data_IF_672063863068
#
_entry.id   IF_672063863068
#
_cell.length_a   1.000
_cell.length_b   1.000
_cell.length_c   1.000
_cell.angle_alpha   90.00
_cell.angle_beta   90.00
_cell.angle_gamma   90.00
#
_symmetry.space_group_name_H-M   'P 1'
#
loop_
_entity.id
_entity.type
_entity.pdbx_description
1 polymer ?
#
# COMPACT_ATOMS: atom_id res chain seq x y z
N UNK A 1 10.92 2.45 6.54
CA UNK A 1 11.39 3.40 5.36
C UNK A 1 11.25 4.71 6.06
N UNK A 2 12.36 5.88 5.66
CA UNK A 2 12.44 6.71 6.61
C UNK A 2 11.84 8.02 5.75
N UNK A 3 10.78 8.73 5.85
CA UNK A 3 10.70 9.68 5.18
C UNK A 3 10.46 10.93 5.95
N UNK A 4 11.06 11.75 5.13
CA UNK A 4 11.15 13.33 5.43
C UNK A 4 10.71 14.44 4.22
N UNK A 5 10.77 15.34 4.63
CA UNK A 5 10.09 16.75 3.72
C UNK A 5 10.65 17.52 3.52
N UNK A 6 10.83 18.29 2.76
CA UNK A 6 11.57 19.30 2.34
C UNK A 6 11.17 19.87 0.72
N UNK A 7 10.45 21.07 1.06
CA UNK A 7 9.25 21.17 -0.04
C UNK A 7 10.31 22.51 -0.93
N UNK A 8 9.99 21.96 -1.92
CA UNK A 8 11.40 23.13 -3.15
C UNK A 8 9.90 24.48 -3.25
N UNK A 9 10.05 25.28 -1.71
CA UNK A 9 8.65 26.32 -2.20
C UNK A 9 9.53 27.59 -3.10
N UNK A 10 10.74 27.30 -3.49
CA UNK A 10 11.31 28.57 -4.24
C UNK A 10 11.34 28.28 -5.92
N UNK A 11 11.20 26.86 -5.97
CA UNK A 11 10.67 26.19 -7.48
C UNK A 11 9.29 26.94 -8.31
N UNK A 12 9.54 26.99 -9.48
CA UNK A 12 8.36 27.70 -9.96
C UNK A 12 7.00 26.41 -10.19
N UNK A 13 7.42 25.32 -10.09
CA UNK A 13 6.23 24.64 -10.20
C UNK A 13 5.23 24.18 -9.22
N UNK A 14 6.25 24.29 -7.92
CA UNK A 14 5.36 24.12 -6.42
C UNK A 14 4.74 25.57 -6.23
N UNK A 15 5.48 27.01 -6.51
CA UNK A 15 4.83 27.93 -6.90
C UNK A 15 2.91 28.29 -7.67
N UNK A 16 3.41 27.72 -9.00
CA UNK A 16 2.10 27.57 -9.69
C UNK A 16 0.75 26.91 -8.89
N UNK A 17 1.37 25.74 -7.82
CA UNK A 17 0.28 25.24 -7.15
C UNK A 17 -0.74 24.38 -7.39
N UNK A 18 -0.81 24.04 -9.11
CA UNK A 18 -1.67 22.97 -9.72
C UNK A 18 -1.48 21.98 -9.21
N UNK A 19 -2.89 21.19 -8.88
CA UNK A 19 -3.02 20.02 -8.24
C UNK A 19 -3.29 19.08 -8.93
N UNK A 20 -3.48 17.52 -8.95
CA UNK A 20 -3.55 16.39 -9.38
C UNK A 20 -4.63 15.53 -8.96
N UNK A 21 -5.66 14.68 -9.05
CA UNK A 21 -6.03 13.65 -8.31
C UNK A 21 -4.90 12.20 -8.90
N UNK A 22 -4.30 11.66 -7.88
CA UNK A 22 -3.36 10.81 -8.43
C UNK A 22 -3.78 9.47 -8.78
N UNK A 23 -3.31 8.92 -10.08
CA UNK A 23 -3.97 7.97 -11.03
C UNK A 23 -3.10 6.83 -11.02
N UNK A 24 -1.35 7.09 -10.40
CA UNK A 24 -0.38 6.25 -10.50
C UNK A 24 0.72 7.14 -10.33
N UNK A 25 2.32 5.89 -10.31
CA UNK A 25 3.01 6.61 -9.79
C UNK A 25 4.68 6.65 -10.99
N UNK A 26 4.89 7.31 -11.47
CA UNK A 26 5.86 7.61 -12.35
C UNK A 26 7.32 7.26 -11.48
N UNK A 27 8.23 6.10 -11.94
CA UNK A 27 9.32 5.67 -11.49
C UNK A 27 10.80 6.54 -12.25
N UNK A 28 11.37 7.09 -12.02
CA UNK A 28 12.49 7.85 -12.81
C UNK A 28 13.86 7.32 -11.99
N UNK A 29 15.01 7.51 -12.62
CA UNK A 29 16.31 7.96 -11.94
C UNK A 29 16.96 8.68 -12.22
N UNK A 30 17.93 9.74 -11.45
CA UNK A 30 18.55 10.71 -11.51
C UNK A 30 19.47 10.76 -13.20
N UNK A 31 19.97 9.82 -14.08
CA UNK A 31 20.49 9.80 -15.10
C UNK A 31 22.06 10.79 -15.09
N UNK A 32 22.37 10.65 -13.70
CA UNK A 32 23.39 11.47 -13.22
C UNK A 32 24.34 10.70 -11.94
N UNK A 33 25.20 10.41 -11.96
CA UNK A 33 26.13 9.83 -10.34
C UNK A 33 26.34 10.87 -9.85
N UNK A 34 25.08 11.30 -8.69
CA UNK A 34 24.76 12.07 -7.36
C UNK A 34 24.31 11.02 -6.46
N UNK A 35 24.93 10.47 -5.24
CA UNK A 35 24.07 9.92 -4.61
C UNK A 35 23.56 11.06 -3.89
N UNK A 36 24.22 12.35 -3.63
CA UNK A 36 23.77 13.04 -2.26
C UNK A 36 22.17 14.09 -2.64
N UNK A 37 21.04 14.09 -1.90
CA UNK A 37 20.20 14.67 -2.14
C UNK A 37 20.23 15.99 -1.77
N UNK A 38 21.12 16.48 -1.38
CA UNK A 38 21.23 17.90 -0.59
C UNK A 38 21.42 18.86 -2.16
N UNK A 39 22.50 18.00 -3.32
CA UNK A 39 23.03 18.53 -4.25
C UNK A 39 21.60 19.19 -5.20
N UNK A 40 20.63 17.92 -4.98
CA UNK A 40 19.08 17.86 -6.10
C UNK A 40 18.19 19.35 -5.39
N UNK A 41 17.99 19.49 -3.92
CA UNK A 41 17.71 20.40 -3.28
C UNK A 41 17.70 21.35 -3.37
N UNK A 42 19.06 21.86 -3.11
CA UNK A 42 19.73 23.09 -3.53
C UNK A 42 20.08 24.01 -5.09
N UNK A 43 19.72 22.74 -5.81
CA UNK A 43 20.00 22.81 -7.25
C UNK A 43 18.28 23.08 -7.55
N UNK A 44 17.25 22.20 -7.59
CA UNK A 44 16.03 22.41 -7.36
C UNK A 44 15.26 23.44 -7.18
N UNK A 45 15.54 23.34 -5.59
CA UNK A 45 14.71 24.96 -5.08
C UNK A 45 15.07 26.15 -5.24
N UNK A 46 14.89 26.75 -6.54
CA UNK A 46 15.38 28.03 -7.11
C UNK A 46 14.32 28.49 -8.43
N UNK A 47 14.15 30.30 -8.65
CA UNK A 47 13.32 29.59 -10.05
C UNK A 47 13.99 29.40 -11.10
N UNK A 48 13.60 29.42 -12.38
CA UNK A 48 13.39 29.11 -13.63
C UNK A 48 13.95 27.23 -13.82
N UNK A 49 13.39 26.21 -13.24
CA UNK A 49 13.77 25.50 -13.02
C UNK A 49 13.11 24.45 -13.96
N UNK A 50 12.94 23.69 -14.60
CA UNK A 50 11.61 23.37 -15.29
C UNK A 50 11.88 21.61 -15.28
N UNK A 51 11.76 21.77 -13.74
CA UNK A 51 11.54 20.11 -13.35
C UNK A 51 11.38 19.97 -11.88
N UNK A 52 10.81 19.41 -11.69
CA UNK A 52 9.70 18.98 -10.27
C UNK A 52 9.54 17.55 -9.89
N UNK A 53 10.02 17.08 -9.42
CA UNK A 53 9.04 15.56 -8.88
C UNK A 53 8.28 15.65 -7.21
N UNK A 54 8.19 14.61 -6.76
CA UNK A 54 7.16 14.78 -5.41
C UNK A 54 7.98 14.02 -4.66
N UNK A 55 9.63 13.26 -4.89
CA UNK A 55 10.16 12.80 -4.08
C UNK A 55 11.87 12.69 -5.01
N UNK A 56 12.76 12.43 -3.73
CA UNK A 56 14.16 11.89 -4.21
C UNK A 56 14.01 10.78 -3.35
N UNK A 57 14.72 9.30 -3.89
CA UNK A 57 15.08 8.35 -2.81
C UNK A 57 16.35 8.16 -2.93
N UNK A 58 17.07 8.02 -2.20
CA UNK A 58 18.53 7.54 -1.67
C UNK A 58 18.55 6.26 -0.11
N UNK A 59 20.01 5.76 -0.46
CA UNK A 59 19.97 4.81 0.57
C UNK A 59 19.46 5.24 1.88
N UNK A 60 19.28 6.80 2.81
CA UNK A 60 18.95 7.03 3.86
C UNK A 60 17.29 6.90 3.91
N UNK A 61 16.87 6.60 2.51
CA UNK A 61 15.57 6.70 2.84
C UNK A 61 14.93 7.81 1.82
N UNK A 62 13.77 8.46 1.85
CA UNK A 62 12.89 9.34 0.81
C UNK A 62 12.98 10.77 1.48
N UNK A 63 13.14 11.95 0.30
CA UNK A 63 12.85 12.97 0.78
C UNK A 63 11.66 13.76 -0.49
N UNK A 64 10.55 14.03 0.63
CA UNK A 64 9.21 14.27 0.00
C UNK A 64 9.49 15.91 -0.67
N UNK A 65 9.84 16.16 -1.37
CA UNK A 65 9.80 17.61 -2.61
C UNK A 65 8.95 18.24 -2.62
N UNK A 66 7.61 17.27 -3.06
CA UNK A 66 6.39 17.85 -3.63
C UNK A 66 5.11 17.53 -3.08
N UNK A 67 4.31 18.26 -2.48
CA UNK A 67 3.05 17.75 -2.07
C UNK A 67 2.62 16.31 -2.96
N UNK A 68 1.98 15.26 -2.57
CA UNK A 68 2.06 14.26 -3.32
C UNK A 68 0.87 14.34 -4.69
N UNK A 69 -0.23 15.43 -3.86
CA UNK A 69 -1.68 15.51 -5.07
C UNK A 69 -1.24 16.96 -5.68
N UNK A 70 0.03 17.57 -5.94
CA UNK A 70 0.58 18.28 -6.47
C UNK A 70 0.78 17.88 -8.08
N UNK A 71 0.96 18.94 -8.87
CA UNK A 71 1.57 18.55 -10.34
C UNK A 71 2.62 18.69 -10.06
N UNK A 72 3.06 17.97 -10.69
CA UNK A 72 4.63 17.82 -10.71
C UNK A 72 5.12 17.91 -12.32
N UNK A 73 6.70 18.22 -12.39
CA UNK A 73 6.95 18.79 -14.03
C UNK A 73 8.23 17.40 -14.26
N UNK A 74 7.86 16.28 -14.80
CA UNK A 74 8.44 15.13 -14.59
C UNK A 74 8.40 14.66 -15.64
N UNK A 75 7.31 14.36 -16.24
CA UNK A 75 6.82 13.65 -17.42
C UNK A 75 6.91 14.30 -18.65
N UNK A 76 7.37 15.68 -18.77
CA UNK A 76 7.73 16.39 -20.25
C UNK A 76 6.27 16.40 -20.72
N UNK A 77 6.21 16.26 -21.90
CA UNK A 77 5.28 16.40 -22.97
C UNK A 77 5.10 15.31 -24.32
N UNK A 78 4.06 14.43 -24.20
CA UNK A 78 4.06 13.34 -24.89
C UNK A 78 4.42 13.92 -26.93
N UNK A 79 4.68 13.73 -27.65
CA UNK A 79 5.33 14.02 -28.96
C UNK A 79 4.09 14.10 -29.61
N UNK A 80 2.49 13.47 -29.65
CA UNK A 80 1.44 13.23 -30.16
C UNK A 80 0.40 14.51 -29.80
N UNK A 81 1.29 14.71 -28.96
CA UNK A 81 0.09 15.70 -27.45
C UNK A 81 -0.90 14.93 -26.83
N UNK A 82 -1.86 15.27 -26.08
CA UNK A 82 -2.62 14.55 -25.16
C UNK A 82 -2.18 14.75 -23.56
N UNK A 83 -2.65 13.88 -22.75
CA UNK A 83 -2.74 14.37 -21.65
C UNK A 83 -1.22 13.79 -20.78
N UNK A 84 -0.44 14.97 -20.29
CA UNK A 84 0.76 14.40 -19.97
C UNK A 84 0.47 13.80 -18.87
N UNK A 85 1.61 12.86 -18.19
CA UNK A 85 1.81 12.34 -16.70
C UNK A 85 1.98 12.95 -15.51
N UNK A 86 2.38 14.33 -15.91
CA UNK A 86 2.16 15.61 -14.77
C UNK A 86 0.70 15.93 -14.30
N UNK A 87 -0.30 15.51 -14.96
CA UNK A 87 -1.37 15.52 -15.20
C UNK A 87 -2.46 14.34 -14.09
N UNK A 88 -1.39 13.47 -13.77
CA UNK A 88 -1.90 12.11 -13.23
C UNK A 88 -0.97 11.71 -12.07
N UNK A 89 0.24 11.35 -12.45
CA UNK A 89 1.09 10.28 -11.84
C UNK A 89 1.88 11.30 -10.58
N UNK A 90 2.28 10.64 -9.80
CA UNK A 90 2.69 10.57 -8.69
C UNK A 90 4.79 10.12 -8.85
N UNK A 91 5.40 11.24 -8.91
CA UNK A 91 6.79 11.28 -9.55
C UNK A 91 7.91 10.89 -8.21
N UNK A 92 9.20 10.02 -8.51
CA UNK A 92 10.34 9.98 -7.67
C UNK A 92 11.39 9.72 -8.61
N UNK A 93 12.34 10.37 -7.87
CA UNK A 93 14.20 10.46 -8.59
C UNK A 93 14.69 9.49 -7.80
N UNK A 94 14.93 7.92 -8.46
CA UNK A 94 16.07 7.18 -7.61
C UNK A 94 17.64 7.86 -8.03
N UNK A 95 17.97 8.17 -6.76
CA UNK A 95 19.64 8.57 -6.51
C UNK A 95 20.49 7.97 -7.11
N UNK A 96 21.03 8.31 -8.33
CA UNK A 96 22.12 7.13 -8.55
C UNK A 96 23.82 7.45 -7.81
N UNK A 97 24.32 6.12 -7.60
CA UNK A 97 25.40 6.02 -7.05
C UNK A 97 26.72 6.81 -7.84
N UNK A 98 28.02 7.22 -7.19
CA UNK A 98 29.17 7.81 -7.34
C UNK A 98 29.89 6.94 -8.03
N UNK A 99 31.06 7.02 -9.37
CA UNK A 99 31.67 6.52 -10.26
C UNK A 99 31.04 6.05 -11.35
N UNK A 100 29.93 6.85 -12.14
CA UNK A 100 30.04 6.10 -13.40
C UNK A 100 29.55 7.33 -14.09
N UNK A 101 29.89 7.46 -15.83
CA UNK A 101 29.06 8.58 -16.17
C UNK A 101 28.38 8.20 -16.97
N UNK A 102 27.90 9.15 -18.45
CA UNK A 102 27.27 8.95 -19.07
C UNK A 102 27.51 9.22 -20.68
N UNK A 103 27.53 8.41 -21.44
CA UNK A 103 27.85 9.12 -22.59
C UNK A 103 27.17 8.50 -24.03
N UNK A 104 26.42 9.76 -24.77
CA UNK A 104 25.23 9.36 -25.35
C UNK A 104 23.92 8.30 -24.79
N UNK A 105 23.84 8.91 -23.23
CA UNK A 105 22.44 7.97 -22.79
C UNK A 105 23.24 6.75 -21.77
N UNK A 106 24.12 6.40 -22.34
CA UNK A 106 24.81 5.47 -22.12
C UNK A 106 25.33 5.48 -20.60
N UNK A 107 25.40 4.48 -19.97
CA UNK A 107 25.80 4.61 -18.20
C UNK A 107 26.97 3.97 -18.67
N UNK A 108 28.15 4.25 -17.98
CA UNK A 108 29.58 3.99 -18.66
C UNK A 108 30.37 4.09 -17.65
N UNK A 109 31.38 3.03 -17.23
CA UNK A 109 32.13 2.77 -16.13
C UNK A 109 31.39 2.39 -14.61
N UNK A 110 30.00 1.74 -15.05
CA UNK A 110 29.17 1.28 -13.83
C UNK A 110 29.63 0.02 -13.14
N UNK A 111 29.95 -0.40 -11.95
CA UNK A 111 30.71 -1.17 -11.53
C UNK A 111 28.77 -2.08 -10.73
N UNK A 112 28.25 -3.46 -11.23
CA UNK A 112 27.33 -3.52 -10.53
C UNK A 112 27.80 -4.36 -8.95
N UNK A 113 29.16 -5.21 -9.21
CA UNK A 113 29.28 -5.88 -7.91
C UNK A 113 29.46 -4.73 -6.49
N UNK A 114 30.33 -3.62 -6.97
CA UNK A 114 30.59 -2.50 -6.18
C UNK A 114 29.59 -1.67 -5.57
N UNK A 115 28.43 -1.67 -6.20
CA UNK A 115 26.94 -1.14 -5.88
C UNK A 115 25.95 -1.81 -5.79
N UNK A 116 25.78 -2.96 -5.73
CA UNK A 116 25.06 -3.64 -5.22
C UNK A 116 24.36 -3.50 -4.01
N UNK A 117 24.95 -2.99 -2.58
CA UNK A 117 24.44 -2.77 -1.68
C UNK A 117 23.62 -1.31 -1.85
N UNK A 118 23.93 -0.59 -2.17
CA UNK A 118 23.69 1.07 -2.72
C UNK A 118 22.55 0.76 -3.63
N UNK A 119 22.65 -0.09 -4.57
CA UNK A 119 20.96 -0.28 -5.32
C UNK A 119 20.01 -1.06 -4.03
N UNK A 120 20.50 -2.02 -3.86
CA UNK A 120 19.25 -3.04 -3.10
C UNK A 120 18.67 -2.00 -1.97
N UNK A 121 19.76 -0.75 -1.33
CA UNK A 121 18.83 0.10 -0.63
C UNK A 121 18.22 1.24 -0.89
N UNK A 122 18.36 1.83 -2.45
CA UNK A 122 17.77 2.73 -2.88
C UNK A 122 16.14 1.35 -3.74
N UNK A 123 16.63 0.63 -4.12
CA UNK A 123 15.57 0.36 -4.68
C UNK A 123 14.41 -0.71 -3.54
N UNK A 124 14.76 -0.83 -2.19
CA UNK A 124 13.86 -1.24 -1.34
C UNK A 124 13.33 -0.28 -0.55
N UNK A 125 13.82 1.28 -0.54
CA UNK A 125 13.07 2.43 -0.40
C UNK A 125 11.96 2.88 -1.30
N UNK A 126 12.25 2.40 -2.66
CA UNK A 126 11.27 2.63 -3.45
C UNK A 126 10.25 1.78 -4.08
N UNK A 127 10.72 0.90 -3.38
CA UNK A 127 9.25 -0.45 -2.95
C UNK A 127 8.45 -0.20 -1.91
N UNK A 128 8.77 0.56 -0.81
CA UNK A 128 8.13 0.85 0.63
C UNK A 128 7.54 2.03 0.22
N UNK A 129 7.99 3.29 -1.13
CA UNK A 129 7.24 4.19 -1.37
C UNK A 129 6.06 4.36 -1.81
N UNK A 130 6.45 3.43 -2.65
CA UNK A 130 5.37 2.79 -4.13
C UNK A 130 4.10 2.02 -3.06
N UNK A 131 4.49 1.68 -2.34
CA UNK A 131 3.27 0.76 -1.50
C UNK A 131 2.74 1.53 -0.58
N UNK A 132 3.02 2.61 -0.16
CA UNK A 132 2.63 3.85 1.22
C UNK A 132 1.72 4.56 -0.08
N UNK A 133 2.15 4.72 -1.08
CA UNK A 133 1.17 5.18 -2.49
C UNK A 133 0.33 4.42 -2.62
N UNK A 134 0.67 3.58 -3.17
CA UNK A 134 -0.52 2.75 -3.78
C UNK A 134 -1.44 2.24 -2.45
N UNK A 135 -1.08 2.35 -1.10
CA UNK A 135 -2.59 2.22 -0.03
C UNK A 135 -3.18 3.78 0.09
N UNK A 136 -2.35 4.76 -0.02
CA UNK A 136 -3.41 5.60 0.44
C UNK A 136 -4.09 6.55 -0.82
N UNK A 137 -3.81 6.14 -1.73
CA UNK A 137 -4.51 6.56 -3.13
C UNK A 137 -5.13 5.30 -4.10
N UNK A 138 -5.33 3.95 -3.03
CA UNK A 138 -6.00 3.02 -3.81
C UNK A 138 -5.60 2.52 -5.51
N UNK A 139 -3.89 3.20 -5.50
CA UNK A 139 -3.26 2.40 -6.91
C UNK A 139 -3.38 0.78 -6.92
N UNK A 140 -3.64 0.30 -8.19
CA UNK A 140 -3.13 -1.21 -8.11
C UNK A 140 -1.56 -1.00 -8.66
N UNK A 141 -0.75 -2.04 -7.84
CA UNK A 141 0.62 -1.49 -8.30
C UNK A 141 1.59 -2.25 -9.48
N UNK A 142 0.40 -3.04 -9.99
CA UNK A 142 0.84 -4.17 -11.29
C UNK A 142 0.51 -3.13 -12.43
N UNK A 143 -0.93 -2.21 -12.80
CA UNK A 143 -1.21 -1.28 -13.23
C UNK A 143 -0.81 -0.10 -13.50
N UNK A 144 -0.81 0.87 -12.39
CA UNK A 144 -0.65 2.22 -12.00
C UNK A 144 0.95 2.46 -11.45
N UNK A 145 1.89 1.44 -11.74
CA UNK A 145 2.94 2.01 -11.55
C UNK A 145 4.29 2.01 -13.00
N UNK A 146 4.61 2.98 -13.50
CA UNK A 146 5.27 2.91 -14.69
C UNK A 146 6.78 3.95 -14.20
N UNK A 147 7.56 3.36 -15.65
CA UNK A 147 8.66 4.09 -15.59
C UNK A 147 8.65 5.16 -16.54
N UNK A 148 9.53 6.36 -16.82
CA UNK A 148 9.75 6.91 -17.93
C UNK A 148 9.29 6.48 -19.18
N UNK A 149 9.64 5.23 -19.36
CA UNK A 149 9.94 4.58 -21.00
C UNK A 149 8.52 3.89 -21.34
N UNK A 150 8.13 3.50 -20.22
CA UNK A 150 6.52 2.60 -20.46
C UNK A 150 5.60 3.82 -20.41
N UNK A 151 5.69 5.03 -19.85
CA UNK A 151 5.01 6.08 -19.63
C UNK A 151 4.60 6.83 -21.47
N UNK A 152 6.44 6.56 -22.24
CA UNK A 152 6.53 7.40 -23.56
C UNK A 152 5.72 6.04 -24.06
N UNK A 153 5.86 4.91 -24.11
CA UNK A 153 5.41 3.80 -25.08
C UNK A 153 3.37 4.45 -24.53
N UNK A 154 3.01 4.58 -23.47
CA UNK A 154 1.46 4.78 -23.21
C UNK A 154 0.80 6.32 -24.15
N UNK A 155 2.31 7.39 -24.73
CA UNK A 155 1.88 7.84 -24.92
C UNK A 155 1.80 9.04 -24.25
N UNK A 156 2.05 8.68 -22.62
CA UNK A 156 2.08 9.88 -21.13
C UNK A 156 3.34 10.69 -21.16
N UNK A 157 4.57 10.33 -21.57
CA UNK A 157 5.52 11.16 -21.38
C UNK A 157 6.24 11.53 -22.48
N UNK A 158 7.20 12.65 -22.37
CA UNK A 158 8.69 12.68 -23.07
C UNK A 158 9.54 11.24 -22.98
N UNK A 159 10.43 11.25 -24.44
CA UNK A 159 10.99 9.58 -24.48
C UNK A 159 12.39 9.81 -23.82
N UNK A 160 12.19 9.17 -22.75
CA UNK A 160 12.96 9.26 -21.50
C UNK A 160 13.60 7.34 -21.31
N UNK A 161 14.75 6.96 -21.24
CA UNK A 161 14.39 5.39 -21.33
C UNK A 161 15.11 4.86 -19.21
N UNK A 162 15.05 5.95 -18.73
CA UNK A 162 15.01 5.41 -17.30
C UNK A 162 13.27 4.87 -16.38
N UNK A 163 13.95 3.68 -15.92
CA UNK A 163 14.86 3.45 -15.54
C UNK A 163 15.42 2.13 -16.39
N UNK A 164 15.36 1.75 -17.27
CA UNK A 164 16.13 0.51 -18.01
C UNK A 164 17.30 0.54 -18.45
N UNK A 165 18.07 1.96 -18.08
CA UNK A 165 19.41 2.12 -18.43
C UNK A 165 20.40 1.15 -16.77
N UNK A 166 19.67 1.18 -15.40
CA UNK A 166 20.37 0.51 -14.58
C UNK A 166 20.02 -0.53 -13.74
N UNK A 167 18.54 -0.61 -13.55
CA UNK A 167 18.05 -1.92 -12.90
C UNK A 167 18.37 -3.50 -13.41
N UNK A 168 18.12 -3.42 -14.38
CA UNK A 168 19.34 -4.88 -15.10
C UNK A 168 20.37 -5.32 -15.06
N UNK A 169 21.22 -4.10 -14.65
CA UNK A 169 22.63 -4.39 -13.85
C UNK A 169 22.43 -5.44 -12.73
N UNK A 170 21.16 -5.02 -12.19
CA UNK A 170 21.34 -6.14 -11.11
C UNK A 170 20.30 -7.18 -10.99
N UNK A 171 19.83 -7.60 -12.32
CA UNK A 171 18.54 -8.84 -12.62
C UNK A 171 17.66 -8.32 -11.74
N UNK A 172 17.16 -6.39 -12.29
CA UNK A 172 15.96 -6.43 -11.55
C UNK A 172 14.97 -6.12 -13.31
N UNK A 173 13.89 -5.40 -13.43
CA UNK A 173 12.70 -4.92 -14.00
C UNK A 173 12.04 -3.96 -13.55
N UNK A 174 10.90 -2.97 -14.00
CA UNK A 174 9.91 -2.70 -13.55
C UNK A 174 8.86 -3.97 -13.21
N UNK A 175 8.61 -4.63 -13.88
CA UNK A 175 8.01 -6.00 -13.14
C UNK A 175 8.38 -6.72 -12.21
N UNK A 176 9.54 -6.58 -11.65
CA UNK A 176 10.02 -6.87 -10.79
C UNK A 176 9.82 -6.35 -9.58
N UNK A 177 10.24 -4.72 -9.33
CA UNK A 177 9.13 -3.37 -8.70
C UNK A 177 7.85 -3.68 -8.47
N UNK A 178 7.06 -3.64 -9.58
CA UNK A 178 5.46 -3.82 -9.18
C UNK A 178 5.41 -5.33 -8.46
N UNK A 179 5.97 -6.63 -8.56
CA UNK A 179 5.80 -7.36 -7.86
C UNK A 179 6.14 -7.32 -6.59
N UNK A 180 7.14 -7.00 -6.24
CA UNK A 180 7.94 -6.36 -5.06
C UNK A 180 7.18 -5.09 -3.99
N UNK A 181 6.28 -4.71 -4.89
CA UNK A 181 5.73 -3.42 -4.16
C UNK A 181 3.86 -4.59 -3.42
N UNK A 182 3.64 -5.54 -4.91
CA UNK A 182 2.24 -6.13 -4.68
C UNK A 182 2.89 -7.31 -3.36
N UNK A 183 4.14 -7.56 -2.97
CA UNK A 183 4.20 -8.64 -1.75
C UNK A 183 4.52 -7.43 -0.48
N UNK A 184 4.98 -6.09 -1.14
CA UNK A 184 5.04 -5.48 0.21
C UNK A 184 3.84 -4.75 1.31
N UNK A 185 2.84 -4.64 0.18
CA UNK A 185 1.45 -4.59 -0.07
C UNK A 185 0.67 -5.80 1.07
N UNK A 186 1.14 -6.58 0.81
CA UNK A 186 0.64 -7.98 1.18
C UNK A 186 1.13 -8.31 3.14
N UNK A 187 2.23 -7.56 2.85
CA UNK A 187 2.86 -7.78 4.21
C UNK A 187 3.57 -6.81 5.94
N UNK A 188 2.65 -5.62 5.16
CA UNK A 188 2.43 -4.56 5.91
C UNK A 188 0.86 -4.59 6.06
N UNK A 189 -0.41 -5.23 6.01
CA UNK A 189 -2.14 -5.06 5.93
C UNK A 189 -2.39 -6.54 6.48
N UNK A 190 -2.03 -7.36 6.70
CA UNK A 190 -2.74 -8.57 6.61
C UNK A 190 -1.38 -9.35 7.38
N UNK A 191 -1.41 -9.85 8.24
CA UNK A 191 -1.28 -11.64 8.91
C UNK A 191 -2.50 -11.75 8.65
N UNK A 192 -2.61 -12.23 7.63
CA UNK A 192 -3.66 -13.14 6.67
C UNK A 192 -3.96 -14.22 7.92
N UNK A 193 -4.84 -14.02 8.70
CA UNK A 193 -5.29 -15.54 9.90
C UNK A 193 -5.27 -16.63 9.11
N UNK A 194 -5.04 -17.61 9.21
CA UNK A 194 -4.77 -18.44 8.57
C UNK A 194 -6.71 -19.08 8.91
N UNK A 195 -7.36 -20.01 7.69
CA UNK A 195 -8.69 -20.26 7.94
C UNK A 195 -8.70 -21.01 9.50
N UNK A 196 -7.50 -21.88 10.11
CA UNK A 196 -7.25 -22.31 11.32
C UNK A 196 -7.47 -21.32 12.17
N UNK A 197 -6.74 -20.37 12.09
CA UNK A 197 -6.81 -19.16 13.16
C UNK A 197 -7.82 -18.39 13.33
N UNK A 198 -9.19 -18.32 12.12
CA UNK A 198 -10.20 -17.99 12.02
C UNK A 198 -10.97 -18.49 13.44
N UNK A 199 -10.81 -19.96 12.99
CA UNK A 199 -11.63 -21.12 13.01
C UNK A 199 -11.50 -21.57 14.62
N UNK A 200 -10.29 -20.94 15.23
CA UNK A 200 -10.01 -21.60 16.46
C UNK A 200 -10.48 -20.16 17.28
N UNK A 201 -10.40 -19.06 16.60
CA UNK A 201 -10.45 -17.76 17.37
C UNK A 201 -11.90 -17.56 17.54
N UNK A 202 -12.74 -18.07 16.51
CA UNK A 202 -14.20 -18.25 16.37
C UNK A 202 -14.49 -18.85 17.59
N UNK A 203 -14.18 -20.37 17.18
CA UNK A 203 -14.54 -21.33 18.04
C UNK A 203 -14.46 -20.89 19.96
N UNK A 204 -13.30 -20.35 20.17
CA UNK A 204 -13.16 -19.87 21.38
C UNK A 204 -14.08 -18.64 21.78
N UNK A 205 -14.85 -17.39 20.66
CA UNK A 205 -15.82 -16.64 20.84
C UNK A 205 -17.02 -17.29 20.89
N UNK A 206 -17.62 -18.57 20.44
CA UNK A 206 -18.31 -19.04 20.53
C UNK A 206 -18.72 -19.87 21.57
N UNK A 207 -17.72 -20.65 22.44
CA UNK A 207 -17.72 -20.77 23.62
C UNK A 207 -17.62 -20.10 24.78
N UNK A 208 -17.17 -18.86 24.67
CA UNK A 208 -17.14 -17.84 25.57
C UNK A 208 -18.94 -17.10 25.38
N UNK A 209 -19.14 -16.78 24.56
CA UNK A 209 -20.76 -16.41 24.30
C UNK A 209 -21.80 -17.80 24.85
N UNK A 210 -21.27 -18.87 24.43
CA UNK A 210 -22.55 -19.70 25.48
C UNK A 210 -22.18 -19.88 26.85
N UNK A 211 -20.72 -20.13 27.33
CA UNK A 211 -20.35 -19.96 28.55
C UNK A 211 -21.60 -18.85 29.79
N UNK A 212 -21.51 -17.49 28.80
CA UNK A 212 -21.54 -16.62 29.43
C UNK A 212 -23.53 -16.36 29.46
N UNK A 213 -24.26 -16.97 28.13
CA UNK A 213 -25.49 -17.29 28.02
C UNK A 213 -25.84 -18.09 28.98
N UNK A 214 -25.02 -19.78 29.21
CA UNK A 214 -25.66 -20.29 30.31
C UNK A 214 -26.06 -20.24 31.57
N UNK A 215 -24.87 -19.01 31.88
CA UNK A 215 -25.30 -18.78 33.37
C UNK A 215 -26.14 -17.06 33.99
N UNK A 216 -26.62 -16.76 32.86
CA UNK A 216 -27.96 -15.70 32.40
C UNK A 216 -28.90 -16.08 33.17
N UNK A 217 -29.71 -15.77 34.17
CA UNK A 217 -31.19 -15.71 34.16
C UNK A 217 -32.16 -15.43 33.42
N UNK A 218 -33.68 -16.08 33.13
CA UNK A 218 -34.85 -15.51 32.71
C UNK A 218 -34.60 -13.96 31.90
N UNK A 219 -34.91 -13.51 31.24
CA UNK A 219 -35.11 -12.26 30.69
C UNK A 219 -35.90 -11.84 31.63
N UNK A 220 -36.07 -10.59 31.94
CA UNK A 220 -37.68 -9.75 32.29
C UNK A 220 -39.14 -9.77 31.72
N UNK A 221 -38.86 -10.08 30.52
CA UNK A 221 -39.99 -10.88 29.93
C UNK A 221 -40.82 -11.91 29.90
N UNK A 222 -39.64 -13.07 30.08
CA UNK A 222 -40.06 -14.22 29.76
C UNK A 222 -40.11 -14.93 31.07
N UNK A 223 -39.28 -14.23 32.22
CA UNK A 223 -39.33 -14.72 33.79
C UNK A 223 -40.40 -15.59 34.15
N UNK A 224 -41.74 -15.20 34.23
CA UNK A 224 -42.73 -15.59 34.60
C UNK A 224 -43.12 -17.00 33.56
N UNK A 225 -43.01 -16.99 32.54
CA UNK A 225 -43.24 -18.44 31.50
C UNK A 225 -42.69 -19.46 31.92
N UNK A 226 -40.63 -18.20 32.19
CA UNK A 226 -40.28 -19.90 32.55
C UNK A 226 -40.00 -20.31 33.59
N UNK A 227 -40.32 -19.65 34.77
CA UNK A 227 -40.65 -19.75 36.58
C UNK A 227 -41.99 -21.02 36.27
N UNK A 228 -43.12 -20.81 35.33
CA UNK A 228 -44.75 -21.98 35.22
C UNK A 228 -43.85 -23.04 34.53
N UNK A 229 -43.20 -22.70 33.31
CA UNK A 229 -42.68 -23.88 33.04
C UNK A 229 -41.58 -24.94 33.53
N UNK A 230 -40.86 -24.31 34.17
CA UNK A 230 -39.63 -25.07 34.77
C UNK A 230 -40.93 -25.55 36.22
N UNK A 231 -41.76 -24.92 36.88
CA UNK A 231 -42.02 -25.59 37.73
C UNK A 231 -43.31 -26.59 37.70
N UNK A 232 -43.70 -27.06 36.16
CA UNK A 232 -44.47 -28.35 35.79
C UNK A 232 -43.42 -28.86 35.06
N UNK A 233 -42.10 -29.09 35.65
CA UNK A 233 -41.18 -30.02 35.24
C UNK A 233 -41.06 -29.94 33.14
N UNK A 234 -41.75 -28.77 32.62
CA UNK A 234 -41.15 -28.57 31.15
C UNK A 234 -39.78 -28.69 30.81
N UNK A 235 -39.71 -27.82 31.46
CA UNK A 235 -38.06 -27.59 31.19
C UNK A 235 -37.00 -27.58 33.06
N UNK A 236 -35.99 -28.09 33.16
CA UNK A 236 -35.12 -28.44 34.28
C UNK A 236 -35.01 -27.52 35.23
N UNK A 237 -35.25 -26.59 34.46
CA UNK A 237 -35.01 -24.27 35.32
C UNK A 237 -33.69 -24.50 35.40
N UNK A 238 -32.78 -24.78 34.35
CA UNK A 238 -31.13 -24.20 34.07
C UNK A 238 -31.54 -23.68 32.77
N UNK A 239 -30.35 -22.46 33.05
CA UNK A 239 -29.73 -22.29 31.56
C UNK A 239 -30.86 -21.75 30.58
N UNK A 240 -31.73 -20.85 30.53
CA UNK A 240 -32.36 -20.31 30.36
C UNK A 240 -32.51 -19.38 28.54
N UNK A 241 -31.29 -18.87 28.89
CA UNK A 241 -30.34 -18.46 27.41
C UNK A 241 -29.44 -19.48 26.79
N UNK A 242 -29.23 -20.19 27.03
CA UNK A 242 -29.03 -22.02 26.20
C UNK A 242 -29.25 -21.90 24.87
N UNK A 243 -28.89 -22.51 23.65
CA UNK A 243 -29.68 -22.76 22.64
C UNK A 243 -30.09 -24.10 22.99
N UNK A 244 -31.48 -23.91 22.22
CA UNK A 244 -32.16 -25.38 22.38
C UNK A 244 -32.03 -26.51 21.37
N UNK A 245 -31.50 -27.62 21.50
CA UNK A 245 -31.46 -28.69 20.84
C UNK A 245 -32.40 -29.25 20.47
N UNK A 246 -32.29 -29.67 19.29
CA UNK A 246 -34.06 -30.96 18.96
C UNK A 246 -34.03 -31.59 19.50
N UNK A 247 -33.94 -32.63 20.27
CA UNK A 247 -33.49 -33.24 21.30
C UNK A 247 -34.00 -32.63 22.22
N UNK A 248 -34.18 -31.38 23.31
CA UNK A 248 -34.17 -30.98 23.97
C UNK A 248 -35.97 -30.27 24.11
N UNK A 249 -35.82 -29.80 22.65
CA UNK A 249 -37.63 -29.61 22.37
C UNK A 249 -38.02 -30.73 22.49
N UNK A 250 -37.98 -31.91 21.76
CA UNK A 250 -38.84 -33.18 21.71
C UNK A 250 -39.31 -33.59 23.01
N UNK A 251 -38.24 -33.63 23.75
CA UNK A 251 -38.48 -34.14 25.07
C UNK A 251 -39.75 -32.94 25.94
N UNK A 252 -39.29 -31.59 25.71
CA UNK A 252 -40.14 -30.65 26.43
C UNK A 252 -41.92 -30.65 25.67
N UNK A 253 -41.95 -31.19 24.70
CA UNK A 253 -43.03 -31.31 23.53
C UNK A 253 -43.61 -32.92 23.94
N UNK A 254 -42.79 -34.14 24.83
CA UNK A 254 -43.46 -34.88 25.32
C UNK A 254 -43.98 -34.96 26.48
N UNK A 255 -43.61 -33.46 27.35
CA UNK A 255 -43.59 -33.42 28.72
C UNK A 255 -44.93 -32.73 28.79
N UNK A 256 -45.52 -32.14 27.48
CA UNK A 256 -46.45 -31.72 27.21
C UNK A 256 -47.86 -32.39 27.03
N UNK A 257 -47.61 -33.53 26.40
CA UNK A 257 -48.42 -34.56 26.19
C UNK A 257 -48.89 -33.84 24.70
N UNK A 258 -47.71 -33.31 23.44
CA UNK A 258 -47.98 -33.16 22.54
C UNK A 258 -47.13 -34.10 20.93
N UNK A 259 -46.65 -35.30 21.60
CA UNK A 259 -46.26 -36.59 20.75
C UNK A 259 -46.62 -37.34 21.79
N UNK A 260 -47.77 -38.42 20.95
CA UNK A 260 -48.33 -39.32 20.92
C UNK A 260 -47.94 -40.42 21.85
#
# INVERSE_FOLDING_TARGET
>A
MKLTQHFLTQNDCYQAGRTIVPRGIMVHSTGVAQPDVEVFLKSWDRPGVNACVHAFVHTGGVVQTLPWDRRGWHAGTPRAGGTSANNTHISFELLEPAGHTYRGGTMVGYDAERNAGYFAAVYRNAVELCAMLCRRYGLDPMEDILDHSEGYARGIASNHGDVAHWFPRHGKGMDDLRGDVRAALRGEGEESMTQEQFDTMFARAMAEYTARAEKESASGWARDAWERAAARGVFDGTKPRAALTREQAALALERLGLLE
#
